data_IF_854443487766
#
_entry.id   IF_854443487766
#
_cell.length_a   1.000
_cell.length_b   1.000
_cell.length_c   1.000
_cell.angle_alpha   90.00
_cell.angle_beta   90.00
_cell.angle_gamma   90.00
#
_symmetry.space_group_name_H-M   'P 1'
#
loop_
_entity.id
_entity.type
_entity.pdbx_description
1 polymer ?
#
# COMPACT_ATOMS: atom_id res chain seq x y z
N UNK A 1 10.54 5.63 -37.18
CA UNK A 1 10.30 4.44 -36.41
C UNK A 1 9.96 5.65 -35.11
N UNK A 2 9.04 5.32 -34.31
CA UNK A 2 8.43 5.96 -33.15
C UNK A 2 8.95 5.15 -32.37
N UNK A 3 10.17 5.48 -30.90
CA UNK A 3 9.99 4.31 -30.47
C UNK A 3 9.06 4.28 -28.99
N UNK A 4 7.96 3.51 -29.03
CA UNK A 4 6.65 3.53 -28.47
C UNK A 4 7.30 2.49 -27.10
N UNK A 5 8.49 3.06 -26.09
CA UNK A 5 8.57 2.56 -24.89
C UNK A 5 7.30 3.11 -23.70
N UNK A 6 6.78 1.99 -24.04
CA UNK A 6 5.74 1.86 -22.90
C UNK A 6 4.66 2.99 -22.22
N UNK A 7 4.16 3.72 -23.30
CA UNK A 7 3.16 4.15 -22.63
C UNK A 7 1.54 3.18 -22.13
N UNK A 8 1.72 2.87 -20.25
CA UNK A 8 0.78 2.48 -19.70
C UNK A 8 -0.32 2.05 -20.39
N UNK A 9 -0.96 0.87 -20.12
CA UNK A 9 -2.01 0.16 -20.47
C UNK A 9 -3.19 1.24 -19.48
N UNK A 10 -4.12 1.71 -20.16
CA UNK A 10 -5.33 1.86 -19.54
C UNK A 10 -6.50 1.24 -19.99
N UNK A 11 -7.17 0.55 -19.31
CA UNK A 11 -8.53 0.07 -19.70
C UNK A 11 -9.76 0.94 -18.76
N UNK A 12 -10.62 1.39 -19.81
CA UNK A 12 -12.12 1.98 -19.37
C UNK A 12 -13.01 1.13 -19.71
N UNK A 13 -13.87 0.79 -18.81
CA UNK A 13 -15.14 0.11 -18.87
C UNK A 13 -16.25 0.28 -17.98
N UNK A 14 -17.22 -0.12 -19.05
CA UNK A 14 -18.20 0.25 -17.81
C UNK A 14 -18.93 -0.88 -16.94
N UNK A 15 -19.20 -0.21 -15.60
CA UNK A 15 -19.31 -1.50 -14.44
C UNK A 15 -20.42 -1.41 -14.15
N UNK A 16 -21.23 -2.61 -13.90
CA UNK A 16 -22.82 -2.73 -14.37
C UNK A 16 -23.00 -3.13 -12.81
N UNK A 17 -22.76 -2.35 -11.81
CA UNK A 17 -22.72 -2.78 -9.80
C UNK A 17 -24.16 -1.29 -9.72
N UNK A 18 -24.84 -2.02 -8.61
CA UNK A 18 -25.57 -1.06 -8.10
C UNK A 18 -24.47 -0.39 -6.80
N UNK A 19 -25.16 1.22 -6.76
CA UNK A 19 -24.17 2.27 -5.92
C UNK A 19 -24.04 1.41 -4.41
N UNK A 20 -23.05 1.68 -3.72
CA UNK A 20 -23.19 1.32 -2.33
C UNK A 20 -24.40 2.00 -1.21
N UNK A 21 -24.51 2.82 -2.02
CA UNK A 21 -25.72 3.79 -1.01
C UNK A 21 -27.22 3.30 -1.64
N UNK A 22 -27.26 2.65 -2.34
CA UNK A 22 -28.39 1.56 -2.77
C UNK A 22 -28.94 0.46 -2.58
N UNK A 23 -27.49 -0.26 -1.57
CA UNK A 23 -27.57 -1.41 -0.91
C UNK A 23 -28.37 -1.45 0.08
N UNK A 24 -29.25 -2.43 0.56
CA UNK A 24 -30.18 -2.94 1.80
C UNK A 24 -29.31 -2.68 2.81
N UNK A 25 -28.05 -2.91 2.50
CA UNK A 25 -27.29 -2.98 3.72
C UNK A 25 -25.39 -3.02 3.64
N UNK A 26 -24.41 -1.99 4.29
CA UNK A 26 -23.47 -1.81 4.45
C UNK A 26 -22.67 -1.64 5.65
N UNK A 27 -21.71 -2.38 5.73
CA UNK A 27 -21.23 -2.75 7.16
C UNK A 27 -19.81 -1.82 6.67
N UNK A 28 -19.24 -0.89 7.35
CA UNK A 28 -17.95 -0.87 7.62
C UNK A 28 -16.99 -0.98 8.80
N UNK A 29 -16.07 -1.34 8.55
CA UNK A 29 -14.81 -1.31 9.85
C UNK A 29 -13.69 0.21 9.88
N UNK A 30 -13.44 0.38 10.74
CA UNK A 30 -11.67 0.95 10.70
C UNK A 30 -10.89 0.54 12.05
N UNK A 31 -9.99 0.00 12.15
CA UNK A 31 -9.02 -0.61 12.96
C UNK A 31 -8.39 0.82 13.56
N UNK A 32 -8.42 1.11 15.32
CA UNK A 32 -7.96 2.83 15.96
C UNK A 32 -6.24 2.56 15.38
N UNK A 33 -6.02 3.97 15.97
CA UNK A 33 -4.27 4.00 16.21
C UNK A 33 -3.58 3.13 16.92
N UNK A 34 -4.39 2.99 17.96
CA UNK A 34 -3.57 1.43 19.04
C UNK A 34 -4.05 0.35 18.75
N UNK A 35 -4.89 0.34 17.42
CA UNK A 35 -5.03 -1.23 17.87
C UNK A 35 -3.90 -2.02 17.36
N UNK A 36 -3.90 -3.23 17.89
CA UNK A 36 -2.85 -4.30 17.68
C UNK A 36 -2.17 -4.36 16.12
N UNK A 37 -3.08 -4.72 14.94
CA UNK A 37 -3.12 -4.67 13.75
C UNK A 37 -2.73 -3.28 13.29
N UNK A 38 -3.31 -2.34 13.74
CA UNK A 38 -2.53 -1.10 12.91
C UNK A 38 -1.03 -0.69 13.62
N UNK A 39 -1.12 -0.84 15.09
CA UNK A 39 0.45 -0.42 15.17
C UNK A 39 1.22 -1.38 14.43
N UNK A 40 1.12 -2.82 14.40
CA UNK A 40 2.02 -3.76 13.47
C UNK A 40 2.45 -2.91 11.96
N UNK A 41 1.22 -2.51 11.43
CA UNK A 41 1.21 -2.30 9.86
C UNK A 41 2.48 -1.04 10.05
N UNK A 42 2.20 0.37 10.93
CA UNK A 42 2.79 1.05 11.39
C UNK A 42 4.12 1.05 11.70
N UNK A 43 4.17 0.31 12.21
CA UNK A 43 5.77 -0.15 12.93
C UNK A 43 6.29 -0.46 11.44
N UNK A 44 5.82 -1.94 10.97
CA UNK A 44 6.14 -1.99 9.50
C UNK A 44 6.52 -1.03 8.63
N UNK A 45 5.45 -0.61 8.35
CA UNK A 45 5.92 0.81 7.48
C UNK A 45 7.01 1.59 7.88
N UNK A 46 7.39 2.01 9.42
CA UNK A 46 8.58 2.79 10.07
C UNK A 46 9.41 2.16 9.88
N UNK A 47 9.96 0.89 10.02
CA UNK A 47 10.66 0.44 9.65
C UNK A 47 11.23 0.65 8.38
N UNK A 48 10.09 0.06 6.83
CA UNK A 48 10.79 0.09 6.00
C UNK A 48 10.80 1.66 5.52
N UNK A 49 10.50 2.50 5.84
CA UNK A 49 10.86 4.00 5.76
C UNK A 49 12.96 4.16 5.60
N UNK A 50 12.52 3.96 7.24
CA UNK A 50 13.77 4.35 8.07
C UNK A 50 14.98 3.74 7.48
N UNK A 51 14.57 2.11 7.13
CA UNK A 51 15.67 1.77 6.40
C UNK A 51 16.35 2.37 4.83
N UNK A 52 14.88 2.27 3.74
CA UNK A 52 14.96 3.54 2.78
C UNK A 52 15.87 4.51 2.39
N UNK A 53 15.63 5.24 3.81
CA UNK A 53 16.51 6.05 3.90
C UNK A 53 18.14 6.39 4.36
N UNK A 54 18.54 5.35 5.06
CA UNK A 54 19.51 4.57 5.59
C UNK A 54 20.45 3.99 3.88
N UNK A 55 19.30 3.22 2.92
CA UNK A 55 20.08 2.77 1.63
C UNK A 55 20.04 4.06 0.93
N UNK A 56 19.64 4.67 0.82
CA UNK A 56 19.51 6.45 0.28
C UNK A 56 20.80 6.72 0.30
N UNK A 57 20.93 7.33 1.85
CA UNK A 57 22.10 8.18 2.50
C UNK A 57 23.56 7.06 2.42
N UNK A 58 23.51 5.98 2.35
CA UNK A 58 24.66 4.92 2.25
C UNK A 58 25.39 4.48 0.99
N UNK A 59 24.15 4.19 0.23
CA UNK A 59 24.41 3.85 -1.23
C UNK A 59 24.33 4.34 -2.03
N UNK A 60 23.31 5.30 -2.06
CA UNK A 60 23.24 6.05 -3.01
C UNK A 60 21.95 5.54 -4.31
N UNK A 61 21.37 4.57 -3.54
CA UNK A 61 19.97 3.72 -3.93
C UNK A 61 19.68 2.78 -3.18
N UNK A 62 18.23 2.32 -2.82
CA UNK A 62 17.12 1.56 -2.12
C UNK A 62 17.59 0.35 -2.51
N UNK A 63 18.19 -0.48 -0.87
CA UNK A 63 18.27 -1.82 -1.26
C UNK A 63 17.33 -2.80 -1.61
N UNK A 64 17.27 -3.99 -1.80
CA UNK A 64 15.86 -4.65 -1.79
C UNK A 64 15.39 -5.51 -0.32
N UNK A 65 14.35 -4.71 0.28
CA UNK A 65 13.83 -5.20 1.42
C UNK A 65 11.97 -5.05 1.25
N UNK A 66 11.39 -6.09 1.72
CA UNK A 66 10.32 -6.29 2.56
C UNK A 66 10.09 -6.21 4.04
N UNK A 67 9.46 -5.19 4.47
CA UNK A 67 8.86 -5.03 6.18
C UNK A 67 7.90 -5.21 6.67
N UNK A 68 7.35 -6.51 6.05
CA UNK A 68 5.57 -6.62 6.20
C UNK A 68 5.43 -7.55 6.38
N UNK A 69 5.69 -8.15 7.80
CA UNK A 69 5.68 -9.40 8.56
C UNK A 69 6.25 -8.98 9.90
N UNK A 70 5.70 -8.20 10.65
CA UNK A 70 5.35 -7.88 12.12
C UNK A 70 4.33 -8.69 13.14
N UNK A 71 5.11 -8.70 14.11
CA UNK A 71 3.62 -9.99 15.12
C UNK A 71 4.39 -9.34 16.36
N UNK A 72 2.96 -8.61 17.07
CA UNK A 72 2.97 -7.81 18.50
C UNK A 72 2.46 -9.11 19.47
N UNK A 73 3.21 -9.49 20.44
CA UNK A 73 2.79 -10.45 21.69
C UNK A 73 2.36 -9.79 22.84
#
# INVERSE_FOLDING_TARGET
MVDDSVIGRIAIQEVRRRPLKSLDTEIVERKGLGHPDSVADGIAEAISRELSKFYLRKYGRILHHNVDKLLIV
#
